data_IF_768756870268
#
_entry.id   IF_768756870268
#
_cell.length_a   1.000
_cell.length_b   1.000
_cell.length_c   1.000
_cell.angle_alpha   90.00
_cell.angle_beta   90.00
_cell.angle_gamma   90.00
#
_symmetry.space_group_name_H-M   'P 1'
#
loop_
_entity.id
_entity.type
_entity.pdbx_description
1 polymer ?
#
# COMPACT_ATOMS: atom_id res chain seq x y z
N UNK A 1 -13.07 -5.91 -11.20
CA UNK A 1 -11.86 -5.02 -10.90
C UNK A 1 -11.49 -6.32 -10.07
N UNK A 2 -10.14 -7.23 -10.63
CA UNK A 2 -9.20 -7.89 -9.76
C UNK A 2 -8.87 -7.14 -8.07
N UNK A 3 -8.74 -7.63 -7.17
CA UNK A 3 -7.49 -7.91 -5.79
C UNK A 3 -6.69 -7.28 -6.29
N UNK A 4 -6.01 -8.21 -7.23
CA UNK A 4 -4.63 -8.47 -7.62
C UNK A 4 -4.41 -7.14 -7.95
N UNK A 5 -5.12 -6.56 -9.36
CA UNK A 5 -4.92 -5.47 -10.55
C UNK A 5 -4.59 -4.11 -9.65
N UNK A 6 -5.45 -4.15 -8.16
CA UNK A 6 -5.58 -2.63 -7.41
C UNK A 6 -4.62 -2.77 -6.37
N UNK A 7 -4.17 -3.62 -6.02
CA UNK A 7 -2.66 -4.51 -5.54
C UNK A 7 -1.33 -3.84 -5.78
N UNK A 8 -1.77 -4.18 -7.39
CA UNK A 8 -0.61 -3.82 -8.34
C UNK A 8 -0.36 -2.59 -8.74
N UNK A 9 -1.28 -1.87 -8.67
CA UNK A 9 -1.26 -0.47 -9.02
C UNK A 9 -0.87 0.64 -7.48
N UNK A 10 -1.47 0.08 -6.43
CA UNK A 10 -1.41 0.62 -5.08
C UNK A 10 0.10 0.72 -4.48
N UNK A 11 0.30 -0.83 -4.73
CA UNK A 11 1.84 -1.26 -3.93
C UNK A 11 2.68 -0.40 -4.95
N UNK A 12 3.78 0.49 -5.72
CA UNK A 12 3.89 0.71 -6.09
C UNK A 12 4.03 2.02 -6.41
N UNK A 13 2.68 3.02 -5.94
CA UNK A 13 2.63 3.95 -5.61
C UNK A 13 2.86 4.84 -4.29
N UNK A 14 2.30 3.84 -3.39
CA UNK A 14 2.92 3.97 -2.20
C UNK A 14 3.84 3.65 -1.87
N UNK A 15 4.94 2.75 -2.39
CA UNK A 15 6.45 2.68 -2.70
C UNK A 15 7.15 3.87 -2.58
N UNK A 16 6.84 4.34 -3.76
CA UNK A 16 7.47 5.44 -4.86
C UNK A 16 7.27 7.01 -4.04
N UNK A 17 5.45 7.03 -2.83
CA UNK A 17 5.18 8.23 -2.68
C UNK A 17 5.19 8.20 -1.34
N UNK A 18 6.25 8.53 0.07
CA UNK A 18 6.24 8.74 1.07
C UNK A 18 4.96 9.24 1.93
N UNK A 19 4.69 10.38 0.93
CA UNK A 19 2.89 10.83 1.95
C UNK A 19 1.99 9.64 1.57
N UNK A 20 1.59 8.84 0.80
CA UNK A 20 0.36 8.30 1.01
C UNK A 20 0.97 6.55 1.23
N UNK A 21 2.44 6.26 1.81
CA UNK A 21 2.51 5.16 2.67
C UNK A 21 1.97 5.64 3.83
N UNK A 22 2.21 7.01 4.34
CA UNK A 22 1.96 7.36 5.76
C UNK A 22 0.75 7.42 5.92
N UNK A 23 -0.47 7.68 4.64
CA UNK A 23 -1.94 7.68 4.62
C UNK A 23 -2.23 6.51 4.77
N UNK A 24 -1.52 5.50 4.38
CA UNK A 24 -2.08 4.34 4.24
C UNK A 24 -1.90 3.30 5.61
N UNK A 25 -0.32 3.68 6.24
CA UNK A 25 -0.22 3.24 7.77
C UNK A 25 -1.51 3.88 8.56
N UNK A 26 -1.91 5.18 8.39
CA UNK A 26 -3.07 5.97 9.11
C UNK A 26 -4.35 5.43 8.98
N UNK A 27 -5.11 5.32 7.45
CA UNK A 27 -5.95 5.18 7.11
C UNK A 27 -5.93 4.33 5.83
N UNK A 28 -6.11 2.26 5.64
CA UNK A 28 -5.12 1.77 4.57
C UNK A 28 -6.35 2.22 3.70
N UNK A 29 -7.75 1.77 3.87
CA UNK A 29 -8.99 1.78 3.23
C UNK A 29 -9.42 3.19 2.55
N UNK A 30 -9.25 4.02 2.98
CA UNK A 30 -9.54 6.10 2.60
C UNK A 30 -8.01 6.09 1.61
N UNK A 31 -6.75 5.71 2.02
CA UNK A 31 -6.21 5.89 0.92
C UNK A 31 -6.13 5.27 -0.47
N UNK A 32 -6.76 3.37 -0.43
CA UNK A 32 -7.24 2.92 -1.75
C UNK A 32 -8.46 3.85 -2.13
N UNK A 33 -9.02 4.13 -1.33
CA UNK A 33 -10.38 4.82 -2.01
C UNK A 33 -9.92 6.27 -2.56
N UNK A 34 -9.15 6.54 -2.25
CA UNK A 34 -8.97 8.13 -2.39
C UNK A 34 -7.80 7.77 -3.71
N UNK A 35 -6.88 6.53 -4.03
CA UNK A 35 -6.25 6.51 -5.24
C UNK A 35 -7.43 6.06 -6.49
N UNK A 36 -7.93 5.27 -6.22
CA UNK A 36 -8.68 4.78 -7.20
C UNK A 36 -9.79 5.29 -7.49
N UNK A 37 -10.63 6.66 -6.40
CA UNK A 37 -11.73 7.55 -6.81
C UNK A 37 -13.23 6.49 -7.39
N UNK A 38 -12.92 5.05 -6.57
CA UNK A 38 -14.34 3.86 -7.14
C UNK A 38 -14.46 3.72 -5.97
N UNK A 39 -16.41 3.52 -5.33
CA UNK A 39 -16.94 2.64 -4.66
C UNK A 39 -16.55 0.96 -4.65
N UNK A 40 -15.45 0.31 -4.35
CA UNK A 40 -15.02 -0.73 -4.19
C UNK A 40 -15.74 -1.21 -2.57
N UNK A 41 -16.01 -2.41 -2.74
CA UNK A 41 -17.23 -3.30 -1.47
C UNK A 41 -15.52 -3.19 -0.50
N UNK A 42 -16.11 -3.06 0.74
CA UNK A 42 -15.15 -3.08 1.87
C UNK A 42 -14.29 -4.58 1.92
N UNK A 43 -14.91 -5.61 1.34
CA UNK A 43 -13.86 -7.04 1.55
C UNK A 43 -13.01 -6.76 0.67
N UNK A 44 -13.31 -6.22 -0.36
CA UNK A 44 -12.26 -6.21 -1.32
C UNK A 44 -10.87 -5.38 -1.39
N UNK A 45 -11.37 -4.01 -0.42
CA UNK A 45 -10.93 -3.45 0.25
C UNK A 45 -9.75 -3.69 1.38
N UNK A 46 -10.25 -4.57 2.22
CA UNK A 46 -9.28 -5.25 2.99
C UNK A 46 -8.16 -6.39 2.30
N UNK A 47 -8.84 -7.30 1.47
CA UNK A 47 -8.18 -7.90 1.00
C UNK A 47 -6.86 -7.15 0.06
N UNK A 48 -7.18 -6.12 -0.57
CA UNK A 48 -5.89 -5.25 -1.42
C UNK A 48 -4.86 -4.57 -0.11
N UNK A 49 -5.63 -4.39 1.17
CA UNK A 49 -4.90 -4.00 2.46
C UNK A 49 -4.00 -5.26 2.86
N UNK A 50 -4.36 -6.16 2.83
CA UNK A 50 -3.64 -6.98 3.63
C UNK A 50 -2.14 -7.51 2.39
N UNK A 51 -2.54 -7.10 1.22
CA UNK A 51 -1.84 -7.84 -0.16
C UNK A 51 -0.99 -6.69 -0.06
N UNK A 52 -1.16 -5.47 -0.45
CA UNK A 52 -0.49 -4.23 0.06
C UNK A 52 0.42 -4.08 1.11
N UNK A 53 0.18 -4.63 2.59
CA UNK A 53 0.41 -4.66 3.80
C UNK A 53 1.74 -5.79 3.68
N UNK A 54 1.53 -6.81 3.12
CA UNK A 54 2.49 -8.35 2.55
C UNK A 54 3.17 -7.66 2.02
N UNK A 55 2.88 -7.11 0.72
CA UNK A 55 4.13 -6.55 -0.22
C UNK A 55 5.03 -5.52 0.46
N UNK A 56 4.60 -4.66 1.43
CA UNK A 56 5.43 -3.45 2.13
C UNK A 56 6.14 -4.46 3.19
N UNK A 57 5.66 -5.16 4.02
CA UNK A 57 6.36 -5.59 4.83
C UNK A 57 7.21 -6.77 5.31
N UNK A 58 7.03 -7.16 3.83
CA UNK A 58 7.90 -7.98 2.51
C UNK A 58 9.38 -7.60 2.80
N UNK A 59 8.80 -6.19 2.00
CA UNK A 59 9.65 -5.28 1.48
C UNK A 59 10.81 -5.18 2.38
N UNK A 60 10.27 -4.46 3.53
CA UNK A 60 10.69 -3.68 5.26
C UNK A 60 11.64 -5.05 5.43
N UNK A 61 10.86 -6.29 5.89
CA UNK A 61 12.31 -7.58 6.24
C UNK A 61 13.37 -8.17 5.43
N UNK A 62 13.02 -7.65 3.93
CA UNK A 62 14.10 -7.69 3.07
C UNK A 62 15.74 -7.09 3.15
N UNK A 63 15.55 -5.88 3.72
CA UNK A 63 16.43 -4.64 3.58
C UNK A 63 16.39 -3.19 3.11
N UNK A 64 14.51 -2.82 2.82
CA UNK A 64 14.56 -1.73 2.73
C UNK A 64 14.62 -0.83 4.36
N UNK A 65 14.05 -1.21 5.62
CA UNK A 65 14.54 -0.55 7.07
C UNK A 65 16.36 -0.39 7.38
N UNK A 66 16.92 -0.95 6.88
CA UNK A 66 18.48 -0.52 6.42
C UNK A 66 19.15 0.29 5.28
N UNK A 67 18.11 0.20 4.11
CA UNK A 67 18.27 1.14 3.03
C UNK A 67 18.13 2.18 3.62
N UNK A 68 16.68 2.70 3.77
CA UNK A 68 16.42 4.01 4.53
C UNK A 68 16.64 4.55 5.59
N UNK A 69 17.49 3.91 6.54
CA UNK A 69 18.59 4.56 7.52
C UNK A 69 19.62 4.58 7.06
N UNK A 70 20.00 4.33 5.93
CA UNK A 70 21.19 4.75 5.06
C UNK A 70 21.27 5.52 4.25
N UNK A 71 19.64 6.20 4.13
CA UNK A 71 19.56 7.63 3.21
C UNK A 71 18.56 8.82 4.39
N UNK A 72 19.40 8.33 5.86
CA UNK A 72 19.18 9.70 6.62
C UNK A 72 20.16 10.00 7.62
#
# INVERSE_FOLDING_TARGET
MDVKEIAGKIVPLLLQDKNLLKDFEANPAKTIESIIKKDIPDDVVNMVISAVKAAVSGNKAGGLLDSVKKMF
#
